data_IF_141890475190
#
_entry.id   IF_141890475190
#
_cell.length_a   1.000
_cell.length_b   1.000
_cell.length_c   1.000
_cell.angle_alpha   90.00
_cell.angle_beta   90.00
_cell.angle_gamma   90.00
#
_symmetry.space_group_name_H-M   'P 1'
#
loop_
_entity.id
_entity.type
_entity.pdbx_description
1 polymer ?
#
# COMPACT_ATOMS: atom_id res chain seq x y z
N UNK A 1 -19.28 53.89 -1.07
CA UNK A 1 -20.01 51.93 -0.98
C UNK A 1 -18.79 51.66 -1.51
N UNK A 2 -18.27 50.64 -0.09
CA UNK A 2 -16.93 49.83 -0.13
C UNK A 2 -17.36 48.20 0.00
N UNK A 3 -16.97 47.89 -1.56
CA UNK A 3 -17.01 46.77 -1.64
C UNK A 3 -15.58 45.90 -1.74
N UNK A 4 -15.58 45.63 -0.01
CA UNK A 4 -14.37 44.38 0.26
C UNK A 4 -14.25 42.88 -0.54
N UNK A 5 -13.45 42.89 -1.29
CA UNK A 5 -13.16 41.86 -2.19
C UNK A 5 -13.03 40.90 -0.73
N UNK A 6 -13.85 40.12 -0.79
CA UNK A 6 -13.71 38.46 -0.12
C UNK A 6 -12.49 37.81 -0.89
N UNK A 7 -10.99 37.81 -0.59
CA UNK A 7 -10.00 36.85 -0.75
C UNK A 7 -10.47 35.77 -0.14
N UNK A 8 -11.32 34.85 -0.70
CA UNK A 8 -11.22 33.30 -0.52
C UNK A 8 -9.80 32.84 -0.60
N UNK A 9 -8.75 32.62 0.76
CA UNK A 9 -7.78 31.70 0.31
C UNK A 9 -8.34 30.34 0.07
N UNK A 10 -8.12 29.94 -1.19
CA UNK A 10 -7.81 28.27 -1.84
C UNK A 10 -6.78 28.37 -0.95
N UNK A 11 -6.25 27.62 0.09
CA UNK A 11 -5.44 26.59 0.63
C UNK A 11 -5.92 25.87 0.12
N UNK A 12 -5.15 25.59 -1.16
CA UNK A 12 -4.93 23.93 -2.18
C UNK A 12 -4.01 23.45 -0.82
N UNK A 13 -4.64 22.09 -0.07
CA UNK A 13 -3.96 21.52 0.46
C UNK A 13 -3.18 20.66 0.19
N UNK A 14 -1.81 21.03 -0.01
CA UNK A 14 -0.86 19.95 -0.84
C UNK A 14 -1.06 18.40 0.46
N UNK A 15 -1.60 17.50 0.38
CA UNK A 15 -1.49 16.45 0.87
C UNK A 15 0.36 15.89 0.87
N UNK A 16 1.05 16.49 1.76
CA UNK A 16 2.43 15.89 1.97
C UNK A 16 2.34 14.44 2.50
N UNK A 17 2.74 13.43 1.87
CA UNK A 17 3.30 12.03 2.40
C UNK A 17 3.71 12.21 4.02
N UNK A 18 3.29 11.69 4.91
CA UNK A 18 3.88 11.30 5.99
C UNK A 18 5.29 10.97 5.88
N UNK A 19 6.37 10.92 6.45
CA UNK A 19 7.67 10.53 6.79
C UNK A 19 8.15 9.89 8.03
N UNK A 20 7.51 10.10 9.22
CA UNK A 20 7.51 10.06 10.75
C UNK A 20 7.10 8.07 10.89
N UNK A 21 7.56 7.17 11.31
CA UNK A 21 6.88 6.59 11.96
C UNK A 21 7.09 6.40 13.61
N UNK A 22 7.42 7.41 14.08
CA UNK A 22 7.76 7.39 15.68
C UNK A 22 6.89 7.07 16.12
N UNK A 23 4.97 6.86 15.64
CA UNK A 23 4.10 6.27 16.68
C UNK A 23 4.01 5.38 17.14
N UNK A 24 5.01 3.77 15.82
CA UNK A 24 5.25 2.84 16.62
C UNK A 24 6.37 2.26 16.85
N UNK A 25 6.05 1.23 17.72
CA UNK A 25 7.00 1.25 18.79
C UNK A 25 8.44 0.57 18.48
N UNK A 26 9.57 0.52 19.00
CA UNK A 26 10.83 0.93 18.51
C UNK A 26 11.09 -0.64 17.52
N UNK A 27 10.85 -1.66 18.07
CA UNK A 27 10.70 -2.77 17.38
C UNK A 27 10.33 -3.10 15.72
N UNK A 28 9.06 -2.22 15.90
CA UNK A 28 8.69 -2.30 14.53
C UNK A 28 9.19 -0.98 13.44
N UNK A 29 9.65 0.04 13.97
CA UNK A 29 10.46 1.21 13.57
C UNK A 29 12.28 0.45 12.96
N UNK A 30 12.68 -0.43 13.62
CA UNK A 30 13.62 -1.13 13.24
C UNK A 30 13.65 -2.17 12.03
N UNK A 31 12.55 -2.99 12.58
CA UNK A 31 11.78 -3.82 11.13
C UNK A 31 11.69 -2.73 10.49
N UNK A 32 10.65 -2.10 10.02
CA UNK A 32 11.13 -1.00 8.72
C UNK A 32 12.00 -0.28 8.09
N UNK A 33 13.58 -0.13 9.04
CA UNK A 33 14.76 0.08 8.61
C UNK A 33 15.26 -0.47 7.62
N UNK A 34 14.96 -2.27 8.57
CA UNK A 34 16.20 -3.37 7.91
C UNK A 34 15.34 -3.76 6.68
N UNK A 35 13.67 -3.28 6.72
CA UNK A 35 13.35 -3.94 5.31
C UNK A 35 14.16 -2.95 4.10
N UNK A 36 13.43 -1.38 4.71
CA UNK A 36 13.47 -0.84 3.30
C UNK A 36 15.55 -0.80 2.90
N UNK A 37 16.45 -1.18 4.13
CA UNK A 37 17.68 -1.56 3.34
C UNK A 37 17.78 -2.80 2.04
N UNK A 38 17.09 -3.95 3.06
CA UNK A 38 17.13 -5.22 2.21
C UNK A 38 16.59 -4.96 0.79
N UNK A 39 15.23 -4.02 1.03
CA UNK A 39 14.67 -3.65 -0.64
C UNK A 39 15.94 -2.66 -1.39
N UNK A 40 16.41 -2.16 -0.90
CA UNK A 40 17.36 -1.04 -1.89
C UNK A 40 19.03 -1.59 -2.24
N UNK A 41 19.01 -3.13 -1.31
CA UNK A 41 20.38 -3.73 -1.55
C UNK A 41 20.00 -4.81 -2.64
N UNK A 42 18.99 -5.34 -2.79
CA UNK A 42 18.12 -6.32 -3.59
C UNK A 42 17.43 -5.86 -4.84
N UNK A 43 17.07 -4.27 -4.88
CA UNK A 43 16.30 -3.96 -5.79
C UNK A 43 17.18 -2.89 -6.52
N UNK A 44 17.59 -2.80 -7.82
CA UNK A 44 17.83 -1.90 -8.49
C UNK A 44 16.98 -0.76 -8.23
N UNK A 45 17.21 0.37 -9.16
CA UNK A 45 16.63 1.73 -9.42
C UNK A 45 15.57 1.94 -8.10
N UNK A 46 15.70 1.87 -7.32
CA UNK A 46 14.09 2.12 -6.07
C UNK A 46 14.22 3.58 -6.10
N UNK A 47 13.19 4.02 -6.76
CA UNK A 47 12.65 5.30 -6.13
C UNK A 47 12.38 5.70 -5.02
N UNK A 48 11.20 4.99 -4.51
CA UNK A 48 10.36 5.31 -3.18
C UNK A 48 10.29 4.18 -2.68
N UNK A 49 10.28 3.61 -1.53
CA UNK A 49 9.58 2.70 -0.20
C UNK A 49 8.53 3.27 0.57
N UNK A 50 6.93 3.25 0.17
CA UNK A 50 6.42 3.59 0.91
C UNK A 50 5.15 2.55 1.92
N UNK A 51 5.10 2.31 3.00
CA UNK A 51 4.57 1.79 3.97
C UNK A 51 2.85 2.47 3.96
N UNK A 52 2.43 1.11 3.99
CA UNK A 52 0.66 1.49 3.42
C UNK A 52 -0.25 0.75 4.64
N UNK A 53 -1.43 0.78 4.63
CA UNK A 53 -2.67 -0.57 5.12
C UNK A 53 -2.60 0.02 6.58
N UNK A 54 -2.79 -1.10 7.74
CA UNK A 54 -3.09 -1.24 8.89
C UNK A 54 -2.08 -0.31 10.17
N UNK A 55 -0.74 -0.74 9.37
CA UNK A 55 0.49 0.10 9.82
C UNK A 55 1.04 1.45 9.77
N UNK A 56 0.41 2.29 8.56
CA UNK A 56 0.77 3.64 8.38
C UNK A 56 -1.06 4.31 8.78
N UNK A 57 -1.69 3.44 9.07
CA UNK A 57 -2.92 4.20 9.55
C UNK A 57 -3.00 4.30 11.10
N UNK A 58 -1.76 3.26 12.08
CA UNK A 58 -1.76 2.91 13.24
C UNK A 58 -3.25 2.36 13.88
N UNK A 59 -3.77 1.56 13.04
CA UNK A 59 -4.68 0.60 12.95
C UNK A 59 -4.45 -1.38 13.20
N UNK A 60 -3.63 -1.25 13.05
CA UNK A 60 -2.57 -2.43 13.48
C UNK A 60 -3.02 -3.46 14.14
N UNK A 61 -3.04 -4.79 13.84
CA UNK A 61 -3.25 -5.56 15.17
C UNK A 61 -2.03 -6.38 15.20
N UNK A 62 -1.30 -6.67 16.34
CA UNK A 62 -0.06 -6.99 16.56
C UNK A 62 -0.06 -8.50 17.10
N UNK A 63 -0.78 -9.14 17.38
CA UNK A 63 -1.66 -10.55 17.83
C UNK A 63 -3.07 -10.90 17.97
N UNK A 64 -3.75 -11.13 17.53
CA UNK A 64 -5.26 -11.61 17.78
C UNK A 64 -4.88 -13.14 17.80
N UNK A 65 -5.55 -14.01 18.58
CA UNK A 65 -5.98 -15.42 18.94
C UNK A 65 -7.57 -15.38 19.48
N UNK A 66 -7.99 -16.34 18.30
CA UNK A 66 -9.96 -16.40 18.78
C UNK A 66 -9.75 -17.87 18.06
N UNK A 67 -11.26 -18.64 18.72
CA UNK A 67 -11.68 -19.92 18.74
C UNK A 67 -12.48 -20.16 17.27
N UNK A 68 -12.22 -20.14 16.35
CA UNK A 68 -13.52 -20.20 15.08
C UNK A 68 -13.57 -21.66 15.15
N UNK A 69 -14.89 -21.92 15.23
CA UNK A 69 -15.11 -23.61 15.08
C UNK A 69 -14.68 -24.48 15.65
N UNK A 70 -13.96 -24.38 17.06
CA UNK A 70 -13.59 -25.14 17.86
C UNK A 70 -12.13 -25.22 17.84
N UNK A 71 -11.48 -24.10 16.76
CA UNK A 71 -9.88 -24.05 16.38
C UNK A 71 -8.88 -22.59 16.66
N UNK A 72 -8.21 -23.21 17.30
CA UNK A 72 -7.31 -21.46 17.33
C UNK A 72 -7.06 -21.13 16.18
N UNK A 73 -7.30 -20.03 16.05
CA UNK A 73 -7.06 -18.56 14.96
C UNK A 73 -6.27 -17.77 15.48
N UNK A 74 -4.91 -17.52 14.11
CA UNK A 74 -4.38 -17.31 15.05
C UNK A 74 -4.27 -15.45 13.94
N UNK A 75 -4.53 -13.95 14.11
CA UNK A 75 -4.23 -12.83 13.47
C UNK A 75 -3.26 -12.19 13.57
N UNK A 76 -2.53 -11.56 12.51
CA UNK A 76 -1.13 -10.68 12.88
C UNK A 76 -1.33 -9.44 11.44
N UNK A 77 -1.39 -8.42 11.68
CA UNK A 77 -1.28 -7.65 10.50
C UNK A 77 0.07 -7.43 10.27
N UNK A 78 0.12 -7.32 8.08
CA UNK A 78 1.27 -7.72 7.33
C UNK A 78 1.93 -6.53 7.59
N UNK A 79 2.83 -6.23 7.28
CA UNK A 79 3.56 -4.66 6.53
C UNK A 79 3.39 -4.39 5.20
N UNK A 80 2.42 -3.80 4.76
CA UNK A 80 2.22 -3.43 3.98
C UNK A 80 2.92 -2.68 2.76
N UNK A 81 4.12 -2.51 1.97
CA UNK A 81 4.84 -2.11 1.34
C UNK A 81 4.81 -1.85 -0.40
N UNK A 82 4.37 -0.66 -0.67
CA UNK A 82 5.01 -0.20 -1.92
C UNK A 82 6.48 0.35 -2.41
N UNK A 83 6.92 -0.40 -3.02
CA UNK A 83 8.03 -0.03 -4.37
C UNK A 83 8.11 0.33 -5.23
N UNK A 84 8.30 1.74 -5.52
CA UNK A 84 8.26 2.59 -6.70
C UNK A 84 9.97 2.32 -7.27
N UNK A 85 9.65 1.75 -8.69
CA UNK A 85 11.24 1.72 -9.03
C UNK A 85 11.12 2.90 -10.44
N UNK A 86 12.16 3.02 -11.30
CA UNK A 86 12.24 3.43 -12.67
C UNK A 86 11.26 2.79 -13.62
N UNK A 87 11.45 1.38 -13.88
CA UNK A 87 10.50 0.91 -14.43
C UNK A 87 10.02 -0.52 -13.84
N UNK A 88 9.05 -0.75 -14.15
CA UNK A 88 8.30 -1.96 -13.00
C UNK A 88 9.74 -3.33 -13.19
N UNK A 89 9.28 -4.04 -11.88
CA UNK A 89 10.48 -5.31 -11.93
C UNK A 89 10.09 -6.09 -13.15
N UNK A 90 8.94 -6.75 -12.98
CA UNK A 90 8.50 -7.74 -14.22
C UNK A 90 8.77 -9.08 -13.55
N UNK A 91 8.88 -10.06 -14.20
CA UNK A 91 8.55 -11.73 -13.73
C UNK A 91 9.91 -12.25 -12.82
N UNK A 92 10.72 -11.35 -12.61
CA UNK A 92 11.99 -11.65 -11.20
C UNK A 92 11.37 -11.12 -9.91
N UNK A 93 10.02 -10.22 -9.89
CA UNK A 93 9.73 -9.52 -8.60
C UNK A 93 9.12 -10.72 -7.75
N UNK A 94 8.74 -12.00 -7.94
CA UNK A 94 8.16 -12.81 -7.09
C UNK A 94 9.76 -13.37 -6.14
N UNK A 95 10.50 -13.77 -6.89
CA UNK A 95 11.86 -14.49 -6.69
C UNK A 95 12.62 -13.18 -5.21
N UNK A 96 12.95 -12.14 -6.22
CA UNK A 96 13.24 -10.84 -5.18
C UNK A 96 12.73 -10.70 -4.40
N UNK A 97 10.98 -10.77 -3.77
CA UNK A 97 10.33 -10.61 -2.61
C UNK A 97 10.66 -11.68 -1.78
N UNK A 98 10.57 -13.11 -2.29
CA UNK A 98 11.17 -14.36 -1.47
C UNK A 98 12.19 -13.91 -0.90
N UNK A 99 14.04 -13.77 -1.77
CA UNK A 99 14.70 -13.54 -1.56
C UNK A 99 15.05 -12.25 -0.08
N UNK A 100 13.98 -11.16 0.15
CA UNK A 100 14.14 -10.17 0.79
C UNK A 100 13.39 -10.70 2.13
N UNK A 101 12.37 -11.31 1.94
CA UNK A 101 11.53 -12.16 3.29
C UNK A 101 12.24 -12.50 3.80
N UNK A 102 13.17 -14.10 3.04
CA UNK A 102 14.31 -15.06 3.89
C UNK A 102 15.06 -13.93 4.92
N UNK A 103 16.00 -13.57 4.05
CA UNK A 103 16.95 -12.28 4.32
C UNK A 103 16.16 -11.66 5.82
N UNK A 104 14.92 -11.05 5.39
CA UNK A 104 14.19 -10.25 6.55
C UNK A 104 14.20 -11.51 8.27
N UNK A 105 13.88 -12.85 7.80
CA UNK A 105 13.75 -13.79 9.09
C UNK A 105 14.70 -14.62 9.64
N UNK A 106 16.41 -14.58 8.85
CA UNK A 106 17.56 -15.10 9.21
C UNK A 106 17.87 -14.90 10.57
N UNK A 107 17.02 -13.64 11.32
CA UNK A 107 16.96 -13.15 13.10
C UNK A 107 16.47 -14.77 13.80
N UNK A 108 16.98 -15.59 13.97
CA UNK A 108 16.30 -16.98 14.32
C UNK A 108 15.52 -16.49 15.99
N UNK A 109 16.16 -15.24 16.51
CA UNK A 109 15.96 -15.13 18.08
C UNK A 109 14.36 -14.38 17.87
N UNK A 110 13.50 -14.68 16.98
CA UNK A 110 12.00 -13.85 16.73
C UNK A 110 11.29 -14.95 16.80
N UNK A 111 10.38 -15.21 18.10
CA UNK A 111 8.89 -16.15 17.56
C UNK A 111 8.06 -16.29 16.84
N UNK A 112 8.06 -14.49 16.92
CA UNK A 112 6.40 -14.31 15.75
C UNK A 112 7.37 -13.18 15.46
N UNK A 113 7.08 -13.09 13.92
CA UNK A 113 7.34 -11.87 12.90
C UNK A 113 6.37 -11.06 12.04
N UNK A 114 6.28 -9.85 12.40
CA UNK A 114 5.36 -9.40 11.17
C UNK A 114 5.70 -9.62 9.97
N UNK A 115 5.05 -10.25 9.23
CA UNK A 115 5.53 -10.23 7.69
C UNK A 115 4.89 -8.93 6.53
N UNK A 116 6.48 -9.10 5.69
CA UNK A 116 6.06 -7.70 4.73
C UNK A 116 5.39 -8.37 3.45
N UNK A 117 4.67 -7.62 2.73
CA UNK A 117 4.10 -7.68 1.25
C UNK A 117 3.91 -6.50 0.88
N UNK A 118 4.66 -6.97 -0.64
CA UNK A 118 5.33 -6.06 -1.34
C UNK A 118 4.54 -5.88 -2.80
N UNK A 119 4.16 -4.66 -2.72
CA UNK A 119 3.77 -4.37 -4.38
C UNK A 119 4.82 -3.22 -5.32
N UNK A 120 5.20 -3.85 -6.28
CA UNK A 120 5.81 -2.91 -7.27
C UNK A 120 5.39 -2.22 -8.19
N UNK A 121 4.90 -0.75 -8.63
CA UNK A 121 5.18 -0.29 -9.53
C UNK A 121 6.44 0.62 -10.68
N UNK A 122 6.51 0.92 -11.11
CA UNK A 122 6.84 1.64 -12.13
C UNK A 122 6.05 3.09 -12.33
N UNK A 123 7.63 4.22 -11.19
CA UNK A 123 7.04 5.59 -10.84
C UNK A 123 6.43 6.27 -12.08
N UNK A 124 6.37 6.02 -13.28
CA UNK A 124 5.40 6.93 -14.64
C UNK A 124 4.19 5.85 -14.44
N UNK A 125 3.98 4.59 -14.17
CA UNK A 125 2.69 4.12 -14.24
C UNK A 125 1.90 4.27 -12.56
N UNK A 126 2.68 4.30 -11.49
CA UNK A 126 2.21 4.95 -10.24
C UNK A 126 1.39 6.54 -10.32
N UNK A 127 2.75 7.47 -11.09
CA UNK A 127 1.73 8.76 -11.55
C UNK A 127 0.71 8.79 -12.20
N UNK A 128 0.84 7.73 -13.51
CA UNK A 128 -0.31 7.89 -14.44
C UNK A 128 -1.82 7.78 -13.10
N UNK A 129 -1.51 6.36 -12.41
CA UNK A 129 -2.65 5.88 -12.16
C UNK A 129 -3.53 7.04 -10.98
N UNK A 130 -2.44 7.60 -10.34
CA UNK A 130 -2.33 8.81 -9.79
C UNK A 130 -3.26 9.91 -10.77
N UNK A 131 -3.29 10.53 -11.92
CA UNK A 131 -3.55 11.36 -12.59
C UNK A 131 -5.16 10.72 -13.36
N UNK A 132 -5.17 9.79 -13.12
CA UNK A 132 -6.74 9.18 -13.34
C UNK A 132 -7.54 8.87 -12.17
N UNK A 133 -6.65 9.20 -11.16
CA UNK A 133 -7.55 8.99 -10.08
C UNK A 133 -8.14 7.61 -9.49
N UNK A 134 -7.02 6.61 -9.84
CA UNK A 134 -7.25 5.04 -9.45
C UNK A 134 -7.33 5.10 -8.08
N UNK A 135 -8.22 3.99 -7.24
CA UNK A 135 -8.37 4.31 -5.61
C UNK A 135 -7.00 3.98 -5.12
N UNK A 136 -6.83 2.66 -5.57
CA UNK A 136 -5.55 1.94 -4.65
C UNK A 136 -4.37 3.19 -4.38
N UNK A 137 -4.04 3.74 -5.76
CA UNK A 137 -2.96 4.33 -5.49
C UNK A 137 -3.13 5.67 -4.78
N UNK A 138 -4.22 6.31 -4.91
CA UNK A 138 -4.84 7.80 -4.34
C UNK A 138 -4.88 7.49 -3.07
N UNK A 139 -5.56 6.26 -2.46
CA UNK A 139 -5.07 6.20 -0.96
C UNK A 139 -3.62 5.87 -0.17
N UNK A 140 -2.71 4.89 -1.14
CA UNK A 140 -1.34 5.13 -0.70
C UNK A 140 -0.96 6.32 -0.61
N UNK A 141 -1.05 7.12 -1.47
CA UNK A 141 -0.43 8.75 -1.11
C UNK A 141 -1.51 9.61 -0.21
N UNK A 142 -2.69 9.11 -0.32
CA UNK A 142 -3.61 10.20 0.90
C UNK A 142 -2.60 9.50 2.47
N UNK A 143 -2.51 8.25 2.86
CA UNK A 143 -2.56 7.69 4.32
C UNK A 143 -0.74 7.03 4.45
N UNK A 144 -0.24 6.76 3.24
CA UNK A 144 1.05 5.95 3.27
C UNK A 144 2.15 6.82 4.17
N UNK A 145 3.34 6.18 4.19
CA UNK A 145 4.36 6.94 5.07
C UNK A 145 5.64 6.39 4.05
N UNK A 146 6.38 7.51 3.57
CA UNK A 146 7.54 7.41 3.09
C UNK A 146 8.63 7.15 3.90
N UNK A 147 9.01 5.47 3.33
CA UNK A 147 10.33 5.29 4.62
C UNK A 147 11.66 5.65 4.12
N UNK A 148 11.78 5.73 2.62
CA UNK A 148 12.57 5.95 1.61
C UNK A 148 12.28 7.09 0.50
N UNK A 149 12.99 7.78 0.20
CA UNK A 149 12.81 8.93 -0.93
C UNK A 149 14.01 9.08 -1.61
N UNK A 150 14.45 8.43 -2.97
CA UNK A 150 16.09 8.79 -3.36
C UNK A 150 15.85 10.50 -3.92
N UNK A 151 14.90 11.22 -4.04
CA UNK A 151 14.51 12.62 -4.17
C UNK A 151 14.87 12.56 -6.09
N UNK A 152 14.84 11.89 -6.44
CA UNK A 152 14.71 11.87 -8.19
C UNK A 152 13.18 11.55 -8.88
N UNK A 153 12.21 11.41 -8.20
CA UNK A 153 11.33 11.58 -8.89
C UNK A 153 10.42 12.00 -7.27
N UNK A 154 8.91 12.82 -8.47
CA UNK A 154 7.94 13.16 -7.86
C UNK A 154 6.84 12.06 -8.04
N UNK A 155 5.70 12.23 -7.14
CA UNK A 155 4.69 11.67 -7.00
C UNK A 155 3.68 12.90 -7.85
N UNK A 156 2.61 12.58 -8.68
CA UNK A 156 1.82 13.40 -9.58
C UNK A 156 0.70 13.78 -8.26
N UNK A 157 0.23 14.48 -8.60
CA UNK A 157 -1.44 15.17 -7.75
C UNK A 157 -2.25 14.13 -8.23
N UNK A 158 -2.82 13.61 -7.23
CA UNK A 158 -4.02 12.94 -7.08
C UNK A 158 -4.99 13.56 -8.14
N UNK A 159 -5.87 12.85 -9.04
CA UNK A 159 -7.26 13.39 -9.11
C UNK A 159 -8.07 13.40 -8.72
N UNK A 160 -8.81 14.17 -8.13
CA UNK A 160 -9.80 14.25 -7.65
C UNK A 160 -11.10 13.86 -8.29
N UNK A 161 -11.97 13.08 -7.68
CA UNK A 161 -13.27 12.52 -8.75
C UNK A 161 -14.32 13.08 -8.35
N UNK A 162 -15.44 13.69 -8.78
CA UNK A 162 -16.59 13.80 -8.64
C UNK A 162 -17.14 12.54 -8.07
N UNK A 163 -19.02 12.76 -7.44
CA UNK A 163 -19.69 11.56 -6.81
C UNK A 163 -19.71 10.78 -7.52
N UNK A 164 -20.53 11.38 -9.36
CA UNK A 164 -20.76 10.18 -10.63
C UNK A 164 -20.02 8.96 -11.30
N UNK A 165 -18.61 9.77 -10.94
CA UNK A 165 -17.56 9.07 -11.62
C UNK A 165 -17.36 7.86 -10.49
N UNK A 166 -17.16 8.31 -9.24
CA UNK A 166 -17.28 7.44 -8.26
C UNK A 166 -18.19 6.46 -7.97
N UNK A 167 -19.75 6.75 -8.36
CA UNK A 167 -20.26 5.75 -8.01
C UNK A 167 -20.13 4.74 -9.28
N UNK A 168 -20.15 5.39 -10.59
CA UNK A 168 -20.27 5.03 -12.29
C UNK A 168 -18.91 3.42 -12.03
N UNK A 169 -17.73 3.98 -11.42
CA UNK A 169 -16.76 2.69 -11.24
C UNK A 169 -16.96 2.28 -10.12
N UNK A 170 -17.33 2.50 -9.36
CA UNK A 170 -18.11 1.09 -7.96
C UNK A 170 -18.93 0.17 -8.62
N UNK A 171 -19.71 0.80 -9.12
CA UNK A 171 -20.73 -0.19 -9.97
C UNK A 171 -20.04 -0.96 -10.83
N UNK A 172 -19.43 -0.47 -11.81
CA UNK A 172 -18.81 -1.72 -12.85
C UNK A 172 -17.97 -2.44 -12.21
N UNK A 173 -17.22 -2.08 -10.98
CA UNK A 173 -16.35 -2.59 -10.26
C UNK A 173 -17.10 -4.03 -9.77
N UNK A 174 -18.13 -3.67 -8.73
CA UNK A 174 -19.04 -4.64 -8.82
C UNK A 174 -19.58 -5.87 -9.76
N UNK A 175 -20.23 -4.81 -10.39
CA UNK A 175 -20.67 -6.11 -11.28
C UNK A 175 -19.75 -6.92 -12.12
N UNK A 176 -18.51 -6.74 -12.57
CA UNK A 176 -17.17 -7.16 -13.04
C UNK A 176 -16.92 -8.32 -11.97
N UNK A 177 -16.91 -7.98 -10.67
CA UNK A 177 -16.85 -9.09 -9.62
C UNK A 177 -17.97 -9.79 -9.23
N UNK A 178 -19.14 -9.62 -9.41
CA UNK A 178 -20.08 -10.16 -9.27
C UNK A 178 -20.12 -11.44 -9.96
N UNK A 179 -20.28 -11.11 -11.29
CA UNK A 179 -19.99 -11.29 -12.71
C UNK A 179 -19.21 -12.88 -12.57
N UNK A 180 -18.16 -12.42 -12.23
CA UNK A 180 -17.04 -13.32 -12.32
C UNK A 180 -17.52 -14.23 -10.64
N UNK A 181 -17.69 -14.15 -9.46
CA UNK A 181 -18.42 -15.23 -8.55
C UNK A 181 -19.58 -15.85 -9.14
N UNK A 182 -20.50 -15.38 -9.78
CA UNK A 182 -21.79 -16.31 -10.15
C UNK A 182 -20.76 -17.07 -11.10
N UNK A 183 -20.07 -16.89 -12.36
CA UNK A 183 -19.13 -17.88 -13.18
C UNK A 183 -18.76 -19.11 -12.54
N UNK A 184 -17.93 -18.75 -11.05
CA UNK A 184 -16.89 -19.63 -10.33
C UNK A 184 -18.60 -20.62 -9.02
N UNK A 185 -19.23 -20.11 -8.93
CA UNK A 185 -20.52 -20.55 -8.88
C UNK A 185 -21.18 -21.50 -9.57
N UNK A 186 -21.35 -21.10 -10.80
CA UNK A 186 -21.83 -22.36 -12.16
C UNK A 186 -20.81 -23.33 -12.35
N UNK A 187 -19.53 -23.05 -12.40
CA UNK A 187 -18.80 -24.21 -12.29
C UNK A 187 -18.42 -25.45 -11.19
N UNK A 188 -18.27 -24.55 -9.92
CA UNK A 188 -19.35 -25.47 -8.79
C UNK A 188 -20.00 -26.79 -8.82
N UNK A 189 -21.07 -25.84 -9.26
CA UNK A 189 -22.38 -26.96 -9.43
C UNK A 189 -22.67 -27.61 -10.72
N UNK A 190 -21.44 -27.42 -11.29
CA UNK A 190 -21.13 -28.45 -12.66
C UNK A 190 -20.27 -29.90 -12.14
N UNK A 191 -19.59 -29.39 -11.58
CA UNK A 191 -18.71 -30.69 -10.60
C UNK A 191 -19.51 -31.75 -9.35
N UNK A 192 -20.35 -30.60 -9.27
CA UNK A 192 -20.82 -31.55 -7.89
C UNK A 192 -22.76 -31.57 -8.35
#
# INVERSE_FOLDING_TARGET
MDRSKRFTNFFHNFVVMKKSVNFLPEKKQSDLKQLVDLVRRNIKDVGMVILYGSYARNTYVDYDQRIEFGVPTYFMSDYDIVILTRKPIGAIQHSLYSKIKNQFFEDKNRPFHTKPQFINYGIDDYNYALTKGHYFETEIKREGIILYDSGEYKLERRRKLDFDEIAKRAQKYYDDKFSTAIKFLKGVKFYY
#
